data_IF_280662653357
#
_entry.id   IF_280662653357
#
_cell.length_a   1.000
_cell.length_b   1.000
_cell.length_c   1.000
_cell.angle_alpha   90.00
_cell.angle_beta   90.00
_cell.angle_gamma   90.00
#
_symmetry.space_group_name_H-M   'P 1'
#
loop_
_entity.id
_entity.type
_entity.pdbx_description
1 polymer ?
#
# COMPACT_ATOMS: atom_id res chain seq x y z
N UNK A 1 -22.51 20.99 13.27
CA UNK A 1 -23.12 19.51 12.83
C UNK A 1 -21.43 19.32 12.58
N UNK A 2 -21.23 18.05 13.66
CA UNK A 2 -19.44 17.62 13.65
C UNK A 2 -19.75 16.44 12.69
N UNK A 3 -18.57 16.53 11.52
CA UNK A 3 -18.50 15.93 10.80
C UNK A 3 -17.09 15.23 10.60
N UNK A 4 -17.27 13.72 10.79
CA UNK A 4 -15.91 12.79 11.28
C UNK A 4 -15.59 12.31 10.31
N UNK A 5 -14.82 12.24 9.87
CA UNK A 5 -14.21 10.60 8.75
C UNK A 5 -12.93 10.21 9.56
N UNK A 6 -13.63 8.72 9.62
CA UNK A 6 -12.84 7.82 10.29
C UNK A 6 -12.14 7.26 9.16
N UNK A 7 -10.71 6.08 9.63
CA UNK A 7 -9.79 5.61 8.57
C UNK A 7 -10.97 4.52 7.74
N UNK A 8 -10.71 4.32 6.78
CA UNK A 8 -11.84 3.51 5.47
C UNK A 8 -10.85 1.93 5.90
N UNK A 9 -11.76 0.95 5.96
CA UNK A 9 -11.52 -0.37 6.03
C UNK A 9 -10.61 -0.89 4.99
N UNK A 10 -10.70 -0.25 4.02
CA UNK A 10 -10.42 -0.82 2.60
C UNK A 10 -8.81 -0.70 2.58
N UNK A 11 -8.30 1.13 2.76
CA UNK A 11 -7.00 1.02 3.41
C UNK A 11 -6.27 -0.01 4.28
N UNK A 12 -7.05 -0.41 5.36
CA UNK A 12 -6.46 -0.73 6.18
C UNK A 12 -6.41 -2.51 5.57
N UNK A 13 -7.18 -3.03 5.09
CA UNK A 13 -7.19 -4.35 4.74
C UNK A 13 -6.47 -4.72 3.73
N UNK A 14 -6.33 -3.63 2.63
CA UNK A 14 -5.11 -3.47 1.71
C UNK A 14 -3.74 -3.40 2.01
N UNK A 15 -3.37 -2.71 3.00
CA UNK A 15 -1.81 -2.38 3.54
C UNK A 15 -2.00 -3.77 4.00
N UNK A 16 -2.72 -4.26 4.96
CA UNK A 16 -2.55 -5.32 5.96
C UNK A 16 -2.58 -6.77 5.09
N UNK A 17 -3.41 -7.08 3.92
CA UNK A 17 -2.82 -8.34 3.05
C UNK A 17 -1.81 -8.19 2.60
N UNK A 18 -1.52 -7.02 1.83
CA UNK A 18 -0.33 -6.95 0.74
C UNK A 18 0.87 -6.98 2.18
N UNK A 19 0.68 -6.74 2.95
CA UNK A 19 1.81 -6.69 4.43
C UNK A 19 1.77 -8.09 4.69
N UNK A 20 0.79 -8.37 4.96
CA UNK A 20 1.02 -10.45 5.26
C UNK A 20 1.31 -10.89 4.27
N UNK A 21 1.43 -11.07 2.74
CA UNK A 21 1.29 -11.68 1.63
C UNK A 21 3.21 -11.60 1.98
N UNK A 22 3.83 -10.35 1.64
CA UNK A 22 4.97 -9.91 1.75
C UNK A 22 5.82 -10.65 2.96
N UNK A 23 5.19 -10.70 4.16
CA UNK A 23 5.78 -11.19 5.21
C UNK A 23 6.25 -13.15 4.57
N UNK A 24 4.60 -13.43 4.29
CA UNK A 24 4.50 -15.24 4.08
C UNK A 24 6.00 -15.24 2.90
N UNK A 25 6.14 -14.76 2.30
CA UNK A 25 7.06 -14.63 1.10
C UNK A 25 8.26 -14.91 1.60
N UNK A 26 8.53 -13.51 2.24
CA UNK A 26 10.19 -13.34 3.13
C UNK A 26 10.59 -14.25 3.96
N UNK A 27 9.52 -15.18 4.71
CA UNK A 27 9.23 -16.15 5.36
C UNK A 27 10.21 -17.56 4.59
N UNK A 28 9.53 -17.46 3.24
CA UNK A 28 9.38 -18.82 2.37
C UNK A 28 10.79 -18.35 1.87
N UNK A 29 10.93 -17.22 1.28
CA UNK A 29 12.24 -17.01 0.61
C UNK A 29 13.69 -17.25 1.53
N UNK A 30 13.57 -17.40 2.68
CA UNK A 30 14.21 -17.38 4.21
C UNK A 30 14.37 -18.80 4.14
N UNK A 31 13.45 -19.66 4.95
CA UNK A 31 13.39 -21.08 4.91
C UNK A 31 13.82 -21.93 3.45
N UNK A 32 14.05 -21.38 2.03
CA UNK A 32 14.35 -22.25 1.18
C UNK A 32 16.11 -21.09 0.67
N UNK A 33 16.48 -20.26 1.43
CA UNK A 33 17.83 -20.55 1.86
C UNK A 33 18.64 -20.91 2.74
N UNK A 34 17.71 -21.40 3.98
CA UNK A 34 18.53 -21.78 5.08
C UNK A 34 18.29 -22.84 5.41
N UNK A 35 17.10 -24.05 4.77
CA UNK A 35 16.78 -25.30 4.94
C UNK A 35 16.51 -25.90 3.62
N UNK A 36 15.73 -25.47 3.05
CA UNK A 36 15.15 -25.89 1.11
C UNK A 36 16.51 -25.99 0.66
N UNK A 37 16.91 -25.37 0.13
CA UNK A 37 18.00 -25.13 -0.91
C UNK A 37 19.13 -25.99 -0.15
N UNK A 38 19.78 -25.87 0.94
CA UNK A 38 20.63 -26.95 1.43
C UNK A 38 20.40 -28.73 1.51
N UNK A 39 19.04 -28.84 2.01
CA UNK A 39 18.37 -30.12 2.21
C UNK A 39 18.65 -30.68 0.13
N UNK A 40 18.25 -29.96 -0.24
CA UNK A 40 17.99 -30.34 -1.99
C UNK A 40 19.13 -30.76 -2.48
N UNK A 41 20.47 -29.68 -2.08
CA UNK A 41 21.63 -29.70 -2.65
C UNK A 41 21.89 -31.29 -2.11
N UNK A 42 21.72 -31.91 -1.59
CA UNK A 42 22.34 -33.52 -0.81
C UNK A 42 22.19 -34.29 -2.17
N UNK A 43 21.05 -34.11 -2.96
CA UNK A 43 20.42 -35.32 -3.59
C UNK A 43 20.77 -34.68 -4.95
N UNK A 44 21.05 -33.79 -4.99
CA UNK A 44 21.24 -32.59 -6.49
C UNK A 44 22.70 -32.69 -7.02
N UNK A 45 23.37 -32.78 -5.78
CA UNK A 45 24.81 -33.17 -5.22
C UNK A 45 25.36 -34.32 -5.89
N UNK A 46 24.86 -35.28 -4.93
CA UNK A 46 25.18 -36.70 -5.27
C UNK A 46 24.82 -37.11 -6.55
N UNK A 47 23.98 -36.82 -7.63
CA UNK A 47 23.21 -37.00 -8.98
C UNK A 47 23.87 -36.31 -9.84
N UNK A 48 24.57 -34.95 -9.90
CA UNK A 48 26.13 -34.06 -10.47
C UNK A 48 26.83 -34.72 -10.45
N UNK A 49 27.39 -35.47 -9.01
CA UNK A 49 28.79 -36.54 -9.14
C UNK A 49 28.69 -37.63 -9.79
N UNK A 50 27.51 -38.63 -9.61
CA UNK A 50 27.69 -39.64 -10.60
C UNK A 50 27.07 -39.17 -12.42
N UNK A 51 26.77 -38.00 -12.64
CA UNK A 51 26.72 -37.38 -14.01
C UNK A 51 28.08 -37.41 -14.20
N UNK A 52 29.29 -36.57 -13.29
CA UNK A 52 30.54 -36.14 -13.82
C UNK A 52 31.39 -37.90 -14.08
N UNK A 53 31.01 -38.73 -12.95
CA UNK A 53 31.55 -39.92 -13.04
C UNK A 53 31.18 -40.93 -14.62
N UNK A 54 29.91 -40.30 -14.77
CA UNK A 54 29.41 -41.64 -15.86
C UNK A 54 28.65 -42.33 -15.86
N UNK A 55 27.93 -42.42 -14.96
CA UNK A 55 27.28 -43.14 -13.94
C UNK A 55 25.48 -42.78 -13.94
N UNK A 56 25.30 -41.86 -14.71
CA UNK A 56 23.87 -41.72 -14.41
C UNK A 56 22.77 -42.20 -14.78
N UNK A 57 23.05 -43.43 -15.48
CA UNK A 57 22.03 -44.85 -15.82
C UNK A 57 22.37 -45.52 -14.49
N UNK A 58 22.69 -45.63 -13.39
CA UNK A 58 22.46 -46.29 -12.30
C UNK A 58 21.60 -44.98 -10.64
N UNK A 59 21.28 -43.64 -11.51
CA UNK A 59 20.71 -43.07 -10.79
C UNK A 59 19.33 -43.64 -9.96
N UNK A 60 18.73 -43.99 -10.73
CA UNK A 60 17.54 -44.98 -9.94
C UNK A 60 17.45 -46.17 -9.47
N UNK A 61 18.88 -46.90 -8.93
CA UNK A 61 19.04 -47.70 -8.20
C UNK A 61 19.60 -47.40 -6.60
N UNK A 62 20.46 -46.33 -7.35
CA UNK A 62 21.26 -45.93 -6.24
C UNK A 62 20.28 -45.00 -5.39
N UNK A 63 19.30 -44.27 -5.71
CA UNK A 63 18.08 -43.35 -5.46
C UNK A 63 17.09 -43.74 -4.47
N UNK A 64 16.93 -45.05 -5.36
CA UNK A 64 16.09 -45.92 -4.37
C UNK A 64 16.73 -46.63 -3.15
N UNK A 65 17.92 -46.70 -3.46
CA UNK A 65 18.29 -47.12 -2.04
C UNK A 65 18.77 -45.67 -0.83
N UNK A 66 18.50 -44.40 -1.01
CA UNK A 66 18.86 -43.45 -0.06
C UNK A 66 17.37 -43.10 0.20
N UNK A 67 16.56 -43.96 -0.75
CA UNK A 67 14.99 -43.34 -0.06
C UNK A 67 14.65 -41.98 -0.86
N UNK A 68 15.36 -41.69 -2.12
CA UNK A 68 15.29 -40.45 -2.65
C UNK A 68 14.31 -40.79 -3.65
N UNK A 69 13.92 -39.41 -4.41
CA UNK A 69 13.23 -39.35 -5.81
C UNK A 69 13.89 -40.05 -6.91
N UNK A 70 13.33 -41.49 -7.17
CA UNK A 70 14.22 -41.58 -8.90
C UNK A 70 14.02 -41.17 -9.80
N UNK A 71 13.93 -39.76 -9.69
CA UNK A 71 13.44 -38.76 -10.97
C UNK A 71 14.88 -38.35 -10.91
N UNK A 72 14.80 -37.56 -12.54
CA UNK A 72 16.60 -37.10 -12.38
C UNK A 72 16.38 -35.96 -11.81
N UNK A 73 17.11 -35.58 -10.86
CA UNK A 73 17.10 -34.26 -10.06
C UNK A 73 17.94 -33.26 -11.44
N UNK A 74 17.17 -31.87 -11.02
CA UNK A 74 17.98 -30.46 -11.47
C UNK A 74 19.00 -30.26 -10.89
N UNK A 75 19.90 -29.44 -11.49
CA UNK A 75 21.60 -28.74 -11.37
C UNK A 75 21.14 -28.37 -9.84
N UNK A 76 22.49 -28.36 -8.88
CA UNK A 76 22.64 -27.83 -7.47
C UNK A 76 22.09 -26.88 -7.58
N UNK A 77 22.01 -25.87 -6.34
CA UNK A 77 21.56 -24.53 -6.22
C UNK A 77 22.40 -23.91 -5.88
N UNK A 78 23.41 -23.20 -6.67
CA UNK A 78 24.93 -22.25 -6.40
C UNK A 78 24.99 -21.76 -5.30
N UNK A 79 26.12 -20.97 -4.74
CA UNK A 79 25.97 -20.10 -3.56
C UNK A 79 25.17 -18.61 -4.30
N UNK A 80 24.99 -18.39 -5.66
CA UNK A 80 24.15 -17.40 -5.97
C UNK A 80 22.71 -17.27 -5.92
N UNK A 81 22.42 -18.89 -6.43
CA UNK A 81 20.66 -19.26 -6.17
C UNK A 81 20.37 -19.17 -4.56
N UNK A 82 21.13 -19.83 -3.20
CA UNK A 82 20.98 -19.03 -2.21
C UNK A 82 21.19 -17.56 -1.39
N UNK A 83 22.16 -17.35 -2.17
CA UNK A 83 22.17 -15.73 -2.08
C UNK A 83 20.90 -14.71 -2.45
N UNK A 84 20.58 -15.22 -3.51
CA UNK A 84 19.67 -14.42 -4.02
C UNK A 84 17.95 -14.69 -3.14
N UNK A 85 17.76 -15.97 -2.26
CA UNK A 85 16.90 -16.46 -1.67
C UNK A 85 17.02 -14.92 -0.08
N UNK A 86 18.28 -15.39 0.25
CA UNK A 86 18.16 -14.05 1.08
C UNK A 86 18.34 -12.66 1.12
N UNK A 87 18.41 -12.37 -0.21
CA UNK A 87 18.10 -10.86 -1.03
C UNK A 87 16.47 -11.09 -1.13
N UNK A 88 15.91 -12.02 -1.54
CA UNK A 88 14.45 -11.84 -1.30
C UNK A 88 13.76 -11.36 -0.52
N UNK A 89 14.02 -12.43 0.47
CA UNK A 89 14.11 -12.52 2.03
C UNK A 89 14.04 -10.89 2.93
N UNK A 90 14.87 -10.18 2.73
CA UNK A 90 15.55 -8.74 3.10
C UNK A 90 14.83 -8.16 2.27
N UNK A 91 14.19 -7.43 1.09
CA UNK A 91 13.78 -6.84 0.61
C UNK A 91 11.73 -7.02 0.74
N UNK A 92 11.43 -8.71 0.95
CA UNK A 92 10.34 -8.33 0.86
C UNK A 92 9.77 -8.41 2.28
N UNK A 93 10.87 -8.81 3.64
CA UNK A 93 10.50 -8.42 4.91
C UNK A 93 10.45 -6.99 5.19
N UNK A 94 11.78 -6.37 4.89
CA UNK A 94 11.27 -4.79 4.89
C UNK A 94 9.99 -4.03 4.36
N UNK A 95 9.90 -4.27 3.38
CA UNK A 95 8.26 -4.22 2.59
C UNK A 95 7.00 -4.47 3.27
N UNK A 96 7.39 -5.60 3.95
CA UNK A 96 6.47 -5.99 4.94
C UNK A 96 6.20 -5.37 6.20
N UNK A 97 7.53 -5.01 7.13
CA UNK A 97 7.47 -4.25 7.74
C UNK A 97 7.35 -2.51 7.86
N UNK A 98 7.20 -2.25 6.39
CA UNK A 98 6.70 -0.82 6.39
C UNK A 98 5.84 -0.73 6.54
N UNK A 99 4.83 -1.68 5.43
CA UNK A 99 3.34 -1.72 5.25
C UNK A 99 2.40 -2.12 6.70
N UNK A 100 2.85 -2.84 7.61
CA UNK A 100 2.40 -3.30 8.92
C UNK A 100 2.74 -1.85 9.65
N UNK A 101 3.62 -1.36 9.71
CA UNK A 101 3.78 -0.35 10.62
C UNK A 101 2.60 0.53 9.87
N UNK A 102 2.45 0.91 8.54
CA UNK A 102 1.40 1.70 7.88
C UNK A 102 -0.09 1.64 9.16
N UNK A 103 -0.39 0.32 8.66
CA UNK A 103 -1.46 -0.51 9.04
C UNK A 103 -1.94 -0.24 10.76
N UNK A 104 -0.93 -0.64 11.45
CA UNK A 104 -0.58 0.01 13.09
C UNK A 104 -1.09 1.36 13.59
N UNK A 105 -0.03 2.06 12.66
CA UNK A 105 -0.15 3.53 12.76
C UNK A 105 -1.58 4.20 12.11
N UNK A 106 -1.92 4.07 11.72
CA UNK A 106 -3.43 3.99 10.99
C UNK A 106 -4.82 3.30 11.95
N UNK A 107 -4.42 2.43 13.07
CA UNK A 107 -5.78 2.52 13.63
C UNK A 107 -6.08 3.31 14.46
N UNK A 108 -7.33 3.92 14.64
CA UNK A 108 -8.01 4.51 15.12
C UNK A 108 -7.55 5.96 14.85
N UNK A 109 -7.16 6.36 13.60
CA UNK A 109 -6.99 7.51 13.07
C UNK A 109 -8.61 8.38 12.53
N UNK A 110 -8.56 9.26 12.93
CA UNK A 110 -9.61 10.30 12.05
C UNK A 110 -9.19 11.40 12.11
N UNK A 111 -10.38 12.36 11.23
CA UNK A 111 -10.21 13.59 11.50
C UNK A 111 -11.64 14.20 11.45
N UNK A 112 -11.72 15.28 12.21
CA UNK A 112 -12.85 15.70 12.84
C UNK A 112 -13.27 17.50 12.48
N UNK A 113 -14.16 17.52 11.52
CA UNK A 113 -14.30 19.22 11.13
C UNK A 113 -16.11 19.50 12.58
N UNK A 114 -15.90 20.18 13.59
CA UNK A 114 -16.50 21.01 14.60
C UNK A 114 -16.93 22.02 14.40
N UNK A 115 -17.47 22.73 13.71
CA UNK A 115 -17.93 24.29 13.71
C UNK A 115 -16.95 24.72 12.86
N UNK A 116 -16.13 25.67 13.15
CA UNK A 116 -15.03 26.46 12.66
C UNK A 116 -13.54 25.50 12.88
N UNK A 117 -13.51 24.49 13.65
CA UNK A 117 -12.24 24.02 14.03
C UNK A 117 -12.38 22.48 13.33
N UNK A 118 -10.88 22.09 12.59
CA UNK A 118 -10.45 21.19 12.16
C UNK A 118 -9.36 20.35 12.84
N UNK A 119 -9.85 19.07 13.38
CA UNK A 119 -8.88 18.60 13.87
C UNK A 119 -8.66 17.33 13.65
N UNK A 120 -7.81 16.56 14.17
CA UNK A 120 -7.57 15.12 14.29
C UNK A 120 -6.95 14.49 15.20
N UNK A 121 -7.01 12.70 15.42
CA UNK A 121 -6.82 12.28 16.51
C UNK A 121 -5.48 12.24 17.20
N UNK A 122 -4.60 12.59 16.33
CA UNK A 122 -3.21 12.72 16.79
C UNK A 122 -2.48 14.38 17.53
N UNK A 123 -3.76 15.37 17.68
CA UNK A 123 -3.71 16.88 18.71
C UNK A 123 -2.76 17.62 17.36
N UNK A 124 -3.45 17.46 16.21
CA UNK A 124 -3.21 18.57 15.08
C UNK A 124 -4.90 19.08 15.16
N UNK A 125 -4.92 20.06 15.15
CA UNK A 125 -5.87 21.00 15.04
C UNK A 125 -5.67 22.45 14.40
N UNK A 126 -6.68 23.01 13.92
CA UNK A 126 -6.31 24.13 13.49
C UNK A 126 -7.95 24.76 13.14
N UNK A 127 -8.20 25.97 13.22
CA UNK A 127 -9.43 26.67 12.90
C UNK A 127 -9.25 27.86 11.53
N UNK A 128 -10.14 27.85 10.94
CA UNK A 128 -10.53 28.58 9.37
C UNK A 128 -9.62 29.72 9.25
N UNK A 129 -9.64 30.69 10.27
CA UNK A 129 -8.72 31.61 10.38
C UNK A 129 -7.23 31.43 10.31
N UNK A 130 -6.69 30.43 10.86
CA UNK A 130 -5.20 30.33 10.64
C UNK A 130 -5.06 29.27 9.16
N UNK A 131 -6.22 29.02 8.51
CA UNK A 131 -5.96 29.02 6.88
C UNK A 131 -5.05 29.68 6.03
N UNK A 132 -4.28 28.97 5.57
CA UNK A 132 -3.58 30.54 4.42
C UNK A 132 -4.00 29.83 2.67
N UNK A 133 -4.32 28.33 3.06
CA UNK A 133 -4.28 28.47 1.79
C UNK A 133 -4.99 26.56 1.85
N UNK A 134 -5.83 26.17 0.85
CA UNK A 134 -6.24 24.60 0.27
C UNK A 134 -5.60 24.18 -0.69
N UNK A 135 -4.33 23.50 -1.49
CA UNK A 135 -4.14 22.86 -2.61
C UNK A 135 -4.90 22.09 -2.42
N UNK A 136 -5.53 21.79 -3.72
CA UNK A 136 -6.49 20.23 -4.14
C UNK A 136 -5.58 19.85 -5.48
N UNK A 137 -4.35 20.50 -6.03
CA UNK A 137 -4.00 19.81 -7.19
C UNK A 137 -4.13 18.23 -7.24
N UNK A 138 -4.46 17.79 -6.17
CA UNK A 138 -4.30 15.92 -6.35
C UNK A 138 -5.52 15.49 -5.98
N UNK A 139 -6.53 16.92 -5.44
CA UNK A 139 -8.28 16.17 -5.09
C UNK A 139 -8.66 15.20 -6.15
N UNK A 140 -9.25 15.79 -7.07
CA UNK A 140 -10.11 14.63 -8.16
C UNK A 140 -9.12 13.54 -8.80
N UNK A 141 -8.12 13.66 -8.84
CA UNK A 141 -7.19 12.23 -9.57
C UNK A 141 -6.62 11.73 -8.14
N UNK A 142 -6.45 11.87 -6.93
CA UNK A 142 -5.85 11.30 -5.79
C UNK A 142 -6.66 11.24 -4.28
N UNK A 143 -7.54 12.25 -4.24
CA UNK A 143 -8.22 12.59 -2.92
C UNK A 143 -7.62 13.05 -2.17
N UNK A 144 -6.37 13.97 -2.84
CA UNK A 144 -5.51 14.30 -1.53
C UNK A 144 -5.53 15.63 -1.71
N UNK A 145 -6.40 16.50 -0.57
CA UNK A 145 -6.29 17.90 -0.46
C UNK A 145 -5.11 18.59 0.80
N UNK A 146 -4.12 19.44 0.64
CA UNK A 146 -3.39 20.19 1.31
C UNK A 146 -3.85 21.06 2.27
N UNK A 147 -4.34 21.55 3.44
CA UNK A 147 -4.91 22.60 4.33
C UNK A 147 -3.42 23.21 4.70
N UNK A 148 -2.68 24.06 4.49
CA UNK A 148 -1.84 24.99 4.86
C UNK A 148 -2.32 26.19 5.26
N UNK A 149 -1.45 26.20 6.94
CA UNK A 149 -2.28 26.90 7.98
C UNK A 149 -1.30 27.15 9.41
N UNK A 150 -1.22 28.56 9.52
CA UNK A 150 -0.24 29.02 10.33
C UNK A 150 -0.91 28.69 11.75
N UNK A 151 0.37 28.26 12.78
CA UNK A 151 0.08 28.25 14.22
C UNK A 151 1.33 28.38 15.06
N UNK A 152 1.03 29.69 15.85
CA UNK A 152 2.30 30.06 16.71
C UNK A 152 3.85 30.53 15.73
N UNK A 153 3.11 31.15 14.47
CA UNK A 153 4.08 32.25 13.50
C UNK A 153 4.85 30.70 12.94
N UNK A 154 4.78 29.77 13.00
CA UNK A 154 4.80 28.14 12.07
C UNK A 154 4.07 27.95 10.89
N UNK A 155 4.32 27.66 9.57
CA UNK A 155 3.33 27.18 8.87
C UNK A 155 3.74 25.55 8.57
N UNK A 156 2.06 25.09 8.53
CA UNK A 156 2.02 23.58 8.74
C UNK A 156 1.10 23.13 7.85
N UNK A 157 0.91 21.85 7.59
CA UNK A 157 0.02 21.60 6.74
C UNK A 157 -0.42 20.28 6.78
N UNK A 158 -2.04 20.23 7.25
CA UNK A 158 -3.18 19.66 7.44
C UNK A 158 -3.25 18.63 6.25
N UNK A 159 -3.31 17.57 6.42
CA UNK A 159 -3.70 16.58 4.72
C UNK A 159 -5.34 15.64 5.26
N UNK A 160 -5.91 16.55 3.88
CA UNK A 160 -7.24 15.64 3.80
C UNK A 160 -7.22 14.46 2.74
N UNK A 161 -7.45 12.83 2.90
CA UNK A 161 -7.06 12.30 2.16
C UNK A 161 -8.31 11.01 2.17
N UNK A 162 -8.91 11.10 1.06
CA UNK A 162 -10.00 9.87 0.80
C UNK A 162 -9.48 8.78 0.42
N UNK A 163 -8.59 8.44 0.50
CA UNK A 163 -7.97 7.10 0.03
C UNK A 163 -7.64 6.10 1.75
N UNK A 164 -7.42 7.32 2.68
CA UNK A 164 -6.98 7.43 4.03
C UNK A 164 -8.32 7.05 5.04
N UNK A 165 -9.12 8.24 4.77
CA UNK A 165 -10.40 8.64 5.23
C UNK A 165 -11.51 8.03 4.42
N UNK A 166 -12.45 7.63 5.04
CA UNK A 166 -13.92 8.18 4.30
C UNK A 166 -14.43 8.76 3.32
N UNK A 167 -14.20 8.52 2.00
CA UNK A 167 -14.52 10.03 1.03
C UNK A 167 -15.98 10.50 1.20
N UNK A 168 -17.12 10.03 1.48
CA UNK A 168 -17.98 10.98 1.76
C UNK A 168 -17.92 12.26 2.89
N UNK A 169 -17.41 11.52 3.96
CA UNK A 169 -17.11 12.32 5.15
C UNK A 169 -15.62 14.01 4.61
N UNK A 170 -14.72 12.86 4.08
CA UNK A 170 -13.72 13.54 3.73
C UNK A 170 -14.12 14.88 2.30
N UNK A 171 -14.95 14.46 1.81
CA UNK A 171 -15.66 15.47 0.86
C UNK A 171 -16.57 16.54 1.30
N UNK A 172 -17.39 16.17 2.33
CA UNK A 172 -17.89 16.95 3.50
C UNK A 172 -17.37 18.12 4.41
N UNK A 173 -16.51 17.14 4.83
CA UNK A 173 -15.21 18.40 5.71
C UNK A 173 -14.31 19.41 4.55
N UNK A 174 -14.39 18.86 3.43
CA UNK A 174 -12.96 19.77 2.63
C UNK A 174 -14.36 20.66 1.79
N UNK A 175 -15.37 20.51 1.38
CA UNK A 175 -16.87 21.20 1.51
C UNK A 175 -17.10 21.98 2.37
N UNK A 176 -17.26 21.87 3.39
CA UNK A 176 -17.53 23.12 4.85
C UNK A 176 -16.76 24.05 5.18
N UNK A 177 -14.97 23.32 4.95
CA UNK A 177 -13.91 24.01 5.43
C UNK A 177 -13.31 25.57 3.95
N UNK A 178 -13.93 25.06 3.01
CA UNK A 178 -13.91 25.48 1.81
C UNK A 178 -14.92 27.07 2.26
N UNK A 179 -16.25 26.61 2.16
CA UNK A 179 -17.51 27.61 2.94
C UNK A 179 -17.07 28.39 3.83
N UNK A 180 -15.74 28.30 4.59
CA UNK A 180 -15.13 28.99 5.55
C UNK A 180 -14.29 30.27 5.32
N UNK A 181 -13.72 29.92 4.09
CA UNK A 181 -12.58 30.81 3.92
C UNK A 181 -12.81 31.71 2.27
N UNK A 182 -11.56 32.69 2.33
CA UNK A 182 -12.23 32.94 0.99
C UNK A 182 -11.34 32.33 -0.55
N UNK A 183 -12.35 32.62 -1.44
CA UNK A 183 -11.75 31.69 -3.02
C UNK A 183 -10.44 31.69 -3.16
N UNK A 184 -10.11 33.21 -2.96
CA UNK A 184 -8.29 33.11 -3.66
C UNK A 184 -7.80 32.32 -2.71
N UNK A 185 -8.17 31.67 -1.78
CA UNK A 185 -7.21 30.87 -0.64
C UNK A 185 -7.23 29.53 -1.45
N UNK A 186 -8.37 29.19 -2.56
CA UNK A 186 -8.53 27.71 -2.40
C UNK A 186 -7.75 27.67 -4.32
N UNK A 187 -6.84 27.01 -4.49
CA UNK A 187 -5.85 26.80 -5.36
C UNK A 187 -6.18 24.93 -6.11
N UNK A 188 -5.59 25.22 -7.29
CA UNK A 188 -5.36 23.73 -7.63
C UNK A 188 -6.53 23.11 -8.10
N UNK A 189 -7.76 23.30 -7.94
CA UNK A 189 -9.24 23.00 -8.50
C UNK A 189 -10.39 23.83 -7.94
N UNK A 190 -11.40 23.91 -8.57
CA UNK A 190 -12.45 24.27 -7.93
C UNK A 190 -13.42 24.28 -6.96
N UNK A 191 -13.45 25.23 -6.06
CA UNK A 191 -14.16 24.58 -4.72
C UNK A 191 -15.45 22.96 -4.67
N UNK A 192 -15.17 22.55 -3.92
CA UNK A 192 -15.93 21.39 -3.98
C UNK A 192 -17.12 21.84 -4.26
N UNK A 193 -18.50 20.51 -4.29
CA UNK A 193 -19.80 20.89 -4.57
C UNK A 193 -20.82 20.35 -3.19
N UNK A 194 -21.77 20.48 -2.99
CA UNK A 194 -22.48 20.20 -1.71
C UNK A 194 -22.81 18.68 -1.75
N UNK A 195 -22.20 17.53 -0.65
CA UNK A 195 -22.42 16.69 -0.35
C UNK A 195 -23.31 16.28 -1.13
N UNK A 196 -23.12 14.64 -2.19
CA UNK A 196 -24.89 14.18 -3.06
C UNK A 196 -24.52 14.75 -4.23
N UNK A 197 -23.77 15.94 -4.36
CA UNK A 197 -24.34 16.49 -5.72
C UNK A 197 -22.86 15.92 -7.04
N UNK A 198 -21.90 15.19 -6.34
CA UNK A 198 -20.88 14.47 -6.81
C UNK A 198 -20.69 13.42 -7.45
N UNK A 199 -21.90 12.95 -7.86
CA UNK A 199 -22.56 11.50 -7.84
C UNK A 199 -22.87 11.62 -9.74
N UNK A 200 -23.57 12.57 -9.36
CA UNK A 200 -23.76 12.99 -10.79
C UNK A 200 -22.97 13.17 -12.47
N UNK A 201 -21.84 13.94 -11.75
CA UNK A 201 -20.75 14.37 -12.93
C UNK A 201 -19.91 12.72 -13.07
N UNK A 202 -19.83 12.38 -12.10
CA UNK A 202 -18.76 11.15 -12.56
C UNK A 202 -19.54 9.68 -13.15
N UNK A 203 -21.00 10.19 -13.12
CA UNK A 203 -22.10 9.12 -14.02
C UNK A 203 -21.87 9.73 -15.83
N UNK A 204 -22.09 10.78 -16.03
CA UNK A 204 -22.18 11.36 -17.48
C UNK A 204 -20.89 11.46 -17.54
N UNK A 205 -19.77 11.91 -17.21
CA UNK A 205 -18.50 10.90 -17.60
C UNK A 205 -18.19 10.05 -18.48
N UNK A 206 -19.29 9.27 -17.89
CA UNK A 206 -18.96 7.69 -18.55
C UNK A 206 -20.05 6.94 -19.22
N UNK A 207 -20.67 7.69 -19.66
CA UNK A 207 -21.32 7.56 -21.27
C UNK A 207 -20.27 8.06 -22.35
N UNK A 208 -20.36 7.07 -23.43
CA UNK A 208 -19.13 7.56 -24.43
C UNK A 208 -20.71 8.60 -25.22
N UNK A 209 -20.39 9.38 -25.66
CA UNK A 209 -21.05 10.00 -26.71
C UNK A 209 -21.41 9.42 -27.82
N UNK A 210 -21.99 8.68 -28.22
CA UNK A 210 -22.79 7.90 -29.34
C UNK A 210 -23.46 9.14 -30.00
N UNK A 211 -22.76 9.91 -30.48
CA UNK A 211 -23.93 10.90 -31.26
C UNK A 211 -22.45 11.67 -32.29
N UNK A 212 -22.13 10.83 -33.15
CA UNK A 212 -21.44 11.42 -34.33
C UNK A 212 -21.43 10.53 -35.44
N UNK A 213 -22.30 9.95 -36.49
CA UNK A 213 -21.90 9.40 -37.71
C UNK A 213 -24.08 9.01 -37.96
N UNK A 214 -24.40 10.26 -38.57
CA UNK A 214 -25.54 10.22 -39.62
C UNK A 214 -25.41 10.70 -40.81
#
# INVERSE_FOLDING_TARGET
MAIRAVTDRRFYLRYLLIGLVALGFACWAMYDGMIGYPNENVIRNAYAQMAEEGREDEWKDYAKEQGWSTLKPERPHGPGDIAMQYIMAGIAGFASLVLLTVVLRSRGRWIELDGDRLHASWGQSLTSDQIVEIDKKRWRDKGIARIKYEQDGRKRVFVVDDFKFVRKEADEILYEIEGQIDMQRIVGGPPELPPGHQVAEASDAAKPTDEAAA
#
